data_IF_926162026615
#
_entry.id   IF_926162026615
#
_cell.length_a   1.000
_cell.length_b   1.000
_cell.length_c   1.000
_cell.angle_alpha   90.00
_cell.angle_beta   90.00
_cell.angle_gamma   90.00
#
_symmetry.space_group_name_H-M   'P 1'
#
loop_
_entity.id
_entity.type
_entity.pdbx_description
1 polymer ?
#
# COMPACT_ATOMS: atom_id res chain seq x y z
N UNK A 1 -2.74 6.48 16.67
CA UNK A 1 -2.19 5.93 17.27
C UNK A 1 -1.22 4.90 16.68
N UNK A 2 -0.61 3.74 16.94
CA UNK A 2 -0.18 2.48 16.40
C UNK A 2 -0.66 1.03 16.55
N UNK A 3 -1.25 0.64 16.17
CA UNK A 3 -2.23 -0.50 15.79
C UNK A 3 -1.38 -1.94 15.10
N UNK A 4 -0.63 -3.22 15.63
CA UNK A 4 -0.47 -3.86 15.28
C UNK A 4 -1.48 -4.66 14.78
N UNK A 5 -1.49 -5.14 13.80
CA UNK A 5 -3.19 -6.24 13.29
C UNK A 5 -2.51 -7.68 12.75
N UNK A 6 -1.21 -7.88 13.12
CA UNK A 6 -0.79 -8.68 12.81
C UNK A 6 -1.40 -9.88 11.08
N UNK A 7 -1.15 -10.77 10.85
CA UNK A 7 -1.34 -11.41 9.78
C UNK A 7 -2.69 -12.39 9.39
N UNK A 8 -3.33 -12.63 10.78
CA UNK A 8 -4.59 -13.16 10.58
C UNK A 8 -5.88 -11.99 10.64
N UNK A 9 -6.77 -12.52 9.33
CA UNK A 9 -7.34 -10.58 9.05
C UNK A 9 -8.60 -10.99 10.44
N UNK A 10 -9.29 -11.89 10.47
CA UNK A 10 -9.73 -12.25 11.91
C UNK A 10 -9.70 -11.26 13.13
N UNK A 11 -8.49 -11.53 13.67
CA UNK A 11 -7.24 -10.75 15.31
C UNK A 11 -7.39 -9.19 14.38
N UNK A 12 -7.10 -9.27 12.86
CA UNK A 12 -6.65 -7.36 12.50
C UNK A 12 -8.34 -6.87 12.47
N UNK A 13 -9.25 -7.84 12.03
CA UNK A 13 -10.86 -7.04 12.39
C UNK A 13 -10.99 -6.49 13.67
N UNK A 14 -11.31 -7.68 14.67
CA UNK A 14 -11.48 -7.54 15.81
C UNK A 14 -10.68 -6.43 16.83
N UNK A 15 -9.40 -6.64 16.18
CA UNK A 15 -8.46 -5.02 16.64
C UNK A 15 -8.99 -3.84 16.77
N UNK A 16 -9.38 -3.46 15.37
CA UNK A 16 -9.72 -2.64 14.79
C UNK A 16 -10.94 -1.73 15.16
N UNK A 17 -12.19 -3.21 15.47
CA UNK A 17 -13.22 -2.82 16.06
C UNK A 17 -13.18 -2.20 17.35
N UNK A 18 -11.86 -2.83 18.26
CA UNK A 18 -11.99 -2.14 19.59
C UNK A 18 -11.56 -1.30 19.64
N UNK A 19 -10.86 -0.68 18.51
CA UNK A 19 -10.16 0.74 18.52
C UNK A 19 -11.53 1.36 18.32
N UNK A 20 -11.70 1.27 17.71
CA UNK A 20 -12.96 2.49 16.67
C UNK A 20 -14.11 2.57 18.04
N UNK A 21 -14.23 1.30 18.71
CA UNK A 21 -15.34 1.43 19.68
C UNK A 21 -15.03 2.40 20.73
N UNK A 22 -13.61 2.48 21.21
CA UNK A 22 -12.89 2.89 22.25
C UNK A 22 -12.67 4.81 21.91
N UNK A 23 -12.46 5.11 20.26
CA UNK A 23 -11.89 5.98 19.56
C UNK A 23 -13.16 6.27 18.55
N UNK A 24 -14.13 6.96 18.26
CA UNK A 24 -15.56 6.82 17.85
C UNK A 24 -14.89 8.23 16.57
N UNK A 25 -14.02 9.24 16.92
CA UNK A 25 -14.02 10.62 16.64
C UNK A 25 -12.25 10.03 15.55
N UNK A 26 -11.69 9.16 15.25
CA UNK A 26 -10.98 8.66 14.51
C UNK A 26 -11.29 9.12 13.24
N UNK A 27 -10.55 9.92 12.40
CA UNK A 27 -11.20 10.21 11.26
C UNK A 27 -10.55 9.97 9.91
N UNK A 28 -9.26 9.41 10.29
CA UNK A 28 -8.20 8.45 8.93
C UNK A 28 -7.66 7.40 9.43
N UNK A 29 -7.37 6.18 8.89
CA UNK A 29 -6.48 5.29 9.20
C UNK A 29 -4.93 5.13 8.00
N UNK A 30 -3.66 4.84 8.52
CA UNK A 30 -2.66 5.09 7.76
C UNK A 30 -1.87 3.50 7.61
N UNK A 31 -2.21 2.55 6.74
CA UNK A 31 -1.65 1.40 5.97
C UNK A 31 -0.39 1.18 5.72
N UNK A 32 0.51 0.55 6.15
CA UNK A 32 1.66 0.18 5.54
C UNK A 32 1.95 -0.93 4.78
N UNK A 33 1.66 -1.37 4.75
CA UNK A 33 0.94 -2.42 3.14
C UNK A 33 0.07 -3.09 2.60
N UNK A 34 -0.03 -3.76 1.82
CA UNK A 34 -0.69 -4.18 0.94
C UNK A 34 -1.65 -5.16 1.66
N UNK A 35 -1.48 -6.13 2.57
CA UNK A 35 -2.33 -7.08 3.80
C UNK A 35 -3.20 -6.32 4.39
N UNK A 36 -2.30 -5.38 5.33
CA UNK A 36 -3.55 -4.40 6.41
C UNK A 36 -4.14 -3.55 5.55
N UNK A 37 -3.76 -2.88 4.18
CA UNK A 37 -4.98 -2.13 3.56
C UNK A 37 -5.72 -3.05 3.19
N UNK A 38 -5.87 -4.72 2.86
CA UNK A 38 -6.88 -5.70 2.85
C UNK A 38 -7.54 -5.38 3.80
N UNK A 39 -7.52 -5.45 4.82
CA UNK A 39 -8.42 -5.82 6.37
C UNK A 39 -8.59 -4.79 6.63
N UNK A 40 -8.14 -3.33 6.40
CA UNK A 40 -8.77 -2.32 6.40
C UNK A 40 -10.15 -1.19 5.35
N UNK A 41 -9.60 -2.06 4.03
CA UNK A 41 -10.60 -1.68 3.22
C UNK A 41 -12.15 -2.45 3.38
N UNK A 42 -11.68 -3.53 3.90
CA UNK A 42 -12.75 -4.69 4.33
C UNK A 42 -13.22 -3.87 5.84
N UNK A 43 -12.92 -3.79 6.60
CA UNK A 43 -13.45 -3.05 7.84
C UNK A 43 -13.97 -1.59 7.76
N UNK A 44 -13.57 -0.73 6.49
CA UNK A 44 -14.45 0.85 6.45
C UNK A 44 -15.76 0.14 5.92
N UNK A 45 -15.63 -0.64 4.50
CA UNK A 45 -16.99 -1.00 4.29
C UNK A 45 -17.71 -2.04 5.17
N UNK A 46 -17.26 -2.70 5.67
CA UNK A 46 -18.36 -3.69 6.63
C UNK A 46 -19.02 -2.59 7.89
N UNK A 47 -17.86 -1.51 8.28
CA UNK A 47 -18.71 -0.56 9.11
C UNK A 47 -19.41 0.30 8.84
N UNK A 48 -19.41 0.32 7.39
CA UNK A 48 -20.22 1.73 6.32
C UNK A 48 -19.50 2.98 7.22
N UNK A 49 -18.05 2.85 7.26
CA UNK A 49 -17.20 3.84 7.28
C UNK A 49 -16.32 4.30 5.40
N UNK A 50 -16.83 3.59 4.70
CA UNK A 50 -15.86 3.79 3.72
C UNK A 50 -16.74 5.35 3.09
N UNK A 51 -15.43 5.98 2.50
CA UNK A 51 -15.48 7.66 2.58
C UNK A 51 -16.02 8.35 4.00
N UNK A 52 -16.56 8.02 4.63
CA UNK A 52 -15.98 8.54 6.15
C UNK A 52 -15.15 8.66 7.00
N UNK A 53 -14.09 7.99 6.96
CA UNK A 53 -12.89 7.65 7.86
C UNK A 53 -12.00 7.65 6.23
N UNK A 54 -10.98 8.74 6.22
CA UNK A 54 -9.66 8.48 5.18
C UNK A 54 -8.93 7.80 5.41
N UNK A 55 -8.45 6.84 4.49
CA UNK A 55 -7.65 5.90 4.31
C UNK A 55 -6.67 5.93 3.33
N UNK A 56 -5.58 6.24 4.28
CA UNK A 56 -4.24 6.39 2.94
C UNK A 56 -3.17 4.82 3.28
N UNK A 57 -3.13 4.80 2.37
CA UNK A 57 -2.25 3.03 2.20
C UNK A 57 -0.11 3.43 1.82
N UNK A 58 0.31 2.35 2.03
CA UNK A 58 1.37 1.77 1.33
C UNK A 58 1.19 0.55 0.43
N UNK A 59 2.02 0.16 -0.70
CA UNK A 59 2.07 -0.43 -1.49
C UNK A 59 1.25 -0.54 -2.24
N UNK A 60 1.06 -0.91 -3.97
CA UNK A 60 -0.17 -0.88 -4.31
C UNK A 60 -0.44 -2.82 -4.52
N UNK A 61 -1.87 -2.89 -5.01
CA UNK A 61 -2.28 -4.23 -4.87
C UNK A 61 -3.68 -3.98 -5.84
N UNK A 62 -4.25 -4.76 -6.47
CA UNK A 62 -5.08 -5.13 -7.00
C UNK A 62 -6.60 -4.56 -6.36
N UNK A 63 -7.03 -4.71 -5.03
CA UNK A 63 -7.85 -4.44 -3.97
C UNK A 63 -7.30 -2.77 -3.89
N UNK A 64 -6.36 -2.77 -3.19
CA UNK A 64 -6.05 -1.00 -3.04
C UNK A 64 -6.52 0.04 -4.14
N UNK A 65 -5.64 -0.44 -5.70
CA UNK A 65 -6.07 0.51 -6.99
C UNK A 65 -7.67 0.67 -6.95
N UNK A 66 -8.64 -0.47 -6.68
CA UNK A 66 -9.91 -0.72 -6.48
C UNK A 66 -10.77 0.02 -6.02
N UNK A 67 -10.19 0.10 -4.44
CA UNK A 67 -10.71 0.75 -3.79
C UNK A 67 -10.70 2.50 -3.50
N UNK A 68 -8.73 2.36 -3.88
CA UNK A 68 -9.37 3.98 -4.66
C UNK A 68 -9.93 4.60 -5.79
N UNK A 69 -10.71 3.99 -6.90
CA UNK A 69 -11.34 4.08 -7.72
C UNK A 69 -12.45 4.64 -7.00
N UNK A 70 -13.13 3.19 -6.04
CA UNK A 70 -14.60 3.61 -5.52
C UNK A 70 -14.64 4.48 -4.45
N UNK A 71 -13.00 5.00 -4.39
CA UNK A 71 -13.54 6.53 -3.37
C UNK A 71 -13.02 5.91 -1.43
N UNK A 72 -13.08 4.43 -1.35
CA UNK A 72 -12.88 4.42 0.00
C UNK A 72 -11.29 4.47 0.42
N UNK A 73 -10.44 4.59 -0.29
CA UNK A 73 -8.83 4.83 -0.05
C UNK A 73 -8.29 6.07 -0.55
N UNK A 74 -8.18 7.39 0.04
CA UNK A 74 -8.39 8.34 -0.97
C UNK A 74 -6.63 7.95 -1.91
N UNK A 75 -5.24 7.36 -1.32
CA UNK A 75 -4.39 6.82 -1.61
C UNK A 75 -3.47 5.74 -1.72
N UNK A 76 -2.79 5.62 -2.11
CA UNK A 76 -1.32 4.62 -2.11
C UNK A 76 -0.28 5.15 -2.01
N UNK A 77 0.82 4.92 -1.47
CA UNK A 77 2.35 5.16 -1.86
C UNK A 77 2.91 4.48 -2.42
N UNK A 78 3.47 3.81 -3.82
CA UNK A 78 4.06 3.17 -4.60
C UNK A 78 5.81 3.27 -4.01
N UNK A 79 6.42 1.86 -3.53
CA UNK A 79 7.97 1.52 -3.77
C UNK A 79 8.19 1.28 -4.57
N UNK A 80 7.94 0.82 -5.88
CA UNK A 80 8.17 0.37 -7.19
C UNK A 80 8.75 -1.26 -6.70
N UNK A 81 8.05 -2.33 -5.93
CA UNK A 81 8.57 -3.47 -5.59
C UNK A 81 9.97 -3.82 -6.62
N UNK A 82 9.05 -3.74 -8.15
CA UNK A 82 9.30 -4.72 -9.00
C UNK A 82 11.18 -3.90 -9.49
N UNK A 83 11.45 -3.11 -9.41
CA UNK A 83 12.84 -1.90 -9.21
C UNK A 83 13.22 -2.65 -7.88
N UNK A 84 12.55 -2.76 -6.67
CA UNK A 84 14.03 -3.06 -5.88
C UNK A 84 14.03 -5.01 -5.83
N UNK A 85 13.61 -5.55 -7.00
CA UNK A 85 14.39 -7.14 -7.19
C UNK A 85 15.41 -6.68 -8.34
N UNK A 86 14.63 -6.07 -9.40
CA UNK A 86 15.15 -5.69 -10.82
C UNK A 86 16.45 -5.22 -10.33
N UNK A 87 16.84 -4.19 -9.56
CA UNK A 87 18.29 -3.28 -9.86
C UNK A 87 19.24 -3.84 -9.12
N UNK A 88 18.88 -4.31 -8.12
CA UNK A 88 20.54 -4.78 -7.76
C UNK A 88 20.61 -6.36 -8.08
N UNK A 89 19.70 -7.20 -9.18
CA UNK A 89 20.55 -8.00 -9.83
C UNK A 89 21.31 -7.16 -10.67
N UNK A 90 20.71 -6.46 -11.69
CA UNK A 90 21.56 -5.33 -12.51
C UNK A 90 23.10 -4.80 -12.15
N UNK A 91 23.28 -4.55 -10.44
CA UNK A 91 24.07 -4.02 -10.03
C UNK A 91 24.89 -5.09 -9.78
N UNK A 92 24.50 -6.16 -9.10
CA UNK A 92 25.89 -7.33 -9.28
C UNK A 92 26.04 -7.90 -10.20
N UNK A 93 24.91 -7.86 -11.36
CA UNK A 93 26.21 -8.05 -12.68
C UNK A 93 26.82 -7.13 -13.30
N UNK A 94 26.86 -5.86 -13.02
CA UNK A 94 27.47 -5.05 -13.65
C UNK A 94 29.09 -4.88 -12.56
N UNK A 95 28.65 -5.03 -11.44
CA UNK A 95 29.53 -5.46 -10.36
C UNK A 95 30.67 -6.48 -10.81
N UNK A 96 30.04 -7.92 -10.83
CA UNK A 96 30.65 -9.04 -11.14
C UNK A 96 31.80 -8.53 -12.51
N UNK A 97 30.83 -8.35 -13.97
CA UNK A 97 31.88 -8.11 -15.11
C UNK A 97 32.43 -6.86 -15.07
N UNK A 98 32.42 -5.53 -14.71
CA UNK A 98 32.97 -4.21 -14.60
C UNK A 98 33.36 -3.66 -13.66
N UNK A 99 33.26 -4.49 -12.25
CA UNK A 99 33.35 -3.51 -11.20
C UNK A 99 32.49 -2.44 -10.76
N UNK A 100 31.46 -1.88 -11.49
CA UNK A 100 30.48 -0.66 -11.33
C UNK A 100 29.45 -1.07 -10.17
N UNK A 101 29.34 0.05 -9.59
CA UNK A 101 27.86 -0.07 -8.65
C UNK A 101 27.81 1.54 -8.81
N UNK A 102 26.57 1.97 -8.20
CA UNK A 102 26.10 3.01 -8.00
C UNK A 102 26.98 4.22 -7.19
N UNK A 103 26.99 5.01 -7.53
CA UNK A 103 27.58 6.22 -6.53
C UNK A 103 26.71 6.37 -5.23
N UNK A 104 26.09 6.24 -5.40
CA UNK A 104 24.54 6.60 -4.22
C UNK A 104 23.63 5.90 -4.14
N UNK A 105 22.43 6.04 -3.43
CA UNK A 105 21.35 5.36 -3.22
C UNK A 105 20.35 5.28 -4.61
N UNK A 106 20.08 4.64 -4.83
CA UNK A 106 19.04 4.49 -5.72
C UNK A 106 17.65 4.36 -5.33
N UNK A 107 16.96 5.48 -5.10
CA UNK A 107 15.66 5.23 -4.70
C UNK A 107 14.39 5.05 -5.61
N UNK A 108 13.25 4.24 -5.38
CA UNK A 108 12.55 3.66 -6.31
C UNK A 108 11.29 4.33 -5.89
N UNK A 109 10.61 5.25 -5.36
CA UNK A 109 10.30 6.20 -4.31
C UNK A 109 10.33 6.88 -3.59
N UNK A 110 9.18 8.05 -2.69
CA UNK A 110 7.58 7.52 -2.86
C UNK A 110 7.19 7.98 -4.59
N UNK A 111 6.24 7.30 -5.14
CA UNK A 111 5.16 7.35 -5.84
C UNK A 111 3.48 7.50 -5.37
N UNK A 112 3.04 8.36 -5.10
CA UNK A 112 1.61 8.79 -5.14
C UNK A 112 1.12 8.27 -6.00
N UNK A 113 -0.02 7.21 -5.65
CA UNK A 113 -1.24 6.58 -6.54
C UNK A 113 -2.36 7.30 -5.76
N UNK A 114 -3.51 8.04 -6.80
CA UNK A 114 -4.34 8.71 -6.10
C UNK A 114 -5.67 8.20 -7.49
N UNK A 115 -6.96 9.24 -7.15
CA UNK A 115 -7.91 8.88 -8.22
C UNK A 115 -7.18 10.10 -9.42
N UNK A 116 -6.60 10.70 -10.35
CA UNK A 116 -5.84 11.60 -10.77
C UNK A 116 -5.18 10.60 -12.08
N UNK A 117 -4.19 9.37 -11.01
CA UNK A 117 -3.81 8.65 -11.98
C UNK A 117 -3.59 7.21 -11.45
N UNK A 118 -4.86 6.68 -10.76
CA UNK A 118 -4.79 4.83 -10.66
C UNK A 118 -4.92 4.05 -11.79
N UNK A 119 -5.61 5.15 -12.67
CA UNK A 119 -5.96 4.13 -14.39
C UNK A 119 -4.39 3.67 -15.00
N UNK A 120 -3.76 4.57 -14.99
CA UNK A 120 -2.19 4.63 -15.53
C UNK A 120 -1.74 3.13 -14.58
N UNK A 121 -1.44 3.05 -13.77
CA UNK A 121 -1.22 1.92 -12.85
C UNK A 121 -1.78 0.76 -12.79
N UNK A 122 -3.06 0.78 -12.46
CA UNK A 122 -3.93 -0.55 -12.80
C UNK A 122 -3.62 -1.06 -14.02
N UNK A 123 -3.43 -0.67 -15.18
CA UNK A 123 -2.45 -1.91 -16.81
C UNK A 123 -1.67 -2.71 -15.74
N UNK A 124 -0.96 -1.64 -15.16
CA UNK A 124 0.48 -2.53 -15.01
C UNK A 124 0.34 -3.42 -13.69
N UNK A 125 -0.13 -3.41 -12.64
CA UNK A 125 -0.93 -4.12 -11.21
C UNK A 125 -1.39 -5.22 -12.07
N UNK A 126 -2.22 -5.14 -12.97
CA UNK A 126 -2.79 -6.73 -14.07
C UNK A 126 -1.84 -7.18 -14.47
N UNK A 127 -0.85 -6.63 -15.37
CA UNK A 127 0.66 -7.36 -15.64
C UNK A 127 1.44 -8.09 -14.94
N UNK A 128 0.97 -7.60 -13.52
CA UNK A 128 2.22 -8.01 -12.29
C UNK A 128 3.70 -7.77 -12.65
N UNK A 129 3.66 -6.19 -12.82
CA UNK A 129 4.66 -5.33 -12.55
C UNK A 129 4.81 -4.54 -10.78
N UNK A 130 3.64 -4.93 -10.77
CA UNK A 130 3.62 -4.41 -8.82
C UNK A 130 2.65 -5.58 -8.45
#
# INVERSE_FOLDING_TARGET
>A
EKLATYLDPTQAIEILKGYFAKNPDTDAIFTLGSIDSSYVITFLKEQGLAGEVVHGAFDVSDEVVHSIKEGTTLFTISQQQYLQGYLPMQFLYLFNKYKFLPANDVLTGPGFVDASNVKDVEELVMQKYW
#
